data_IF_589833158175
#
_entry.id   IF_589833158175
#
_cell.length_a   1.000
_cell.length_b   1.000
_cell.length_c   1.000
_cell.angle_alpha   90.00
_cell.angle_beta   90.00
_cell.angle_gamma   90.00
#
_symmetry.space_group_name_H-M   'P 1'
#
loop_
_entity.id
_entity.type
_entity.pdbx_description
1 polymer ?
#
# COMPACT_ATOMS: atom_id res chain seq x y z
N UNK A 1 1.35 -14.90 17.35
CA UNK A 1 1.10 -13.14 16.40
C UNK A 1 1.78 -13.64 15.07
N UNK A 2 1.81 -12.11 14.15
CA UNK A 2 3.05 -12.38 13.16
C UNK A 2 4.51 -11.48 13.73
N UNK A 3 5.27 -11.81 13.09
CA UNK A 3 6.52 -11.11 13.37
C UNK A 3 6.54 -10.02 13.12
N UNK A 4 6.29 -9.70 11.77
CA UNK A 4 5.98 -8.09 11.42
C UNK A 4 4.67 -7.24 10.94
N UNK A 5 3.64 -6.58 11.10
CA UNK A 5 3.03 -6.15 10.70
C UNK A 5 3.15 -4.55 10.31
N UNK A 6 2.64 -3.85 8.76
CA UNK A 6 2.34 -3.19 7.96
C UNK A 6 1.07 -2.63 8.33
N UNK A 7 1.63 -1.42 8.18
CA UNK A 7 -0.02 -0.30 8.36
C UNK A 7 0.31 1.05 6.97
N UNK A 8 -1.20 1.05 7.07
CA UNK A 8 -1.33 2.60 6.05
C UNK A 8 -1.34 3.83 6.31
N UNK A 9 -1.08 4.95 5.91
CA UNK A 9 -1.09 6.34 6.31
C UNK A 9 -0.88 6.69 7.30
N UNK A 10 -1.92 7.54 7.96
CA UNK A 10 -2.34 7.41 9.11
C UNK A 10 -3.13 6.50 10.38
N UNK A 11 -3.17 5.32 9.69
CA UNK A 11 -3.81 4.36 10.63
C UNK A 11 -3.57 4.71 12.06
N UNK A 12 -4.12 4.65 13.08
CA UNK A 12 -3.71 4.12 14.41
C UNK A 12 -3.74 3.13 14.81
N UNK A 13 -3.14 2.78 16.19
CA UNK A 13 -3.66 1.39 16.91
C UNK A 13 -4.27 2.07 18.23
N UNK A 14 -4.34 3.45 18.56
CA UNK A 14 -4.59 4.16 19.88
C UNK A 14 -5.98 3.97 20.02
N UNK A 15 -6.69 3.44 21.34
CA UNK A 15 -8.04 3.13 20.59
C UNK A 15 -9.04 2.35 20.66
N UNK A 16 -8.14 1.27 19.97
CA UNK A 16 -8.36 0.29 18.76
C UNK A 16 -7.55 -0.98 18.49
N UNK A 17 -7.31 -1.24 19.83
CA UNK A 17 -5.89 -2.20 20.32
C UNK A 17 -6.35 -3.71 20.00
N UNK A 18 -7.97 -3.87 20.60
CA UNK A 18 -8.66 -4.92 20.56
C UNK A 18 -8.70 -5.49 19.02
N UNK A 19 -9.13 -4.06 17.82
CA UNK A 19 -9.39 -4.69 16.79
C UNK A 19 -8.50 -5.02 15.67
N UNK A 20 -7.36 -3.91 15.78
CA UNK A 20 -6.62 -4.08 14.89
C UNK A 20 -5.17 -4.02 15.79
N UNK A 21 -4.69 -4.65 16.89
CA UNK A 21 -3.47 -4.91 17.58
C UNK A 21 -2.72 -3.41 17.67
N UNK A 22 -1.66 -3.66 18.82
CA UNK A 22 -0.56 -2.82 18.76
C UNK A 22 0.48 -2.81 18.09
N UNK A 23 0.94 -3.59 17.62
CA UNK A 23 2.36 -3.48 16.73
C UNK A 23 2.66 -2.83 15.42
N UNK A 24 3.33 -2.09 15.04
CA UNK A 24 3.30 -1.53 13.92
C UNK A 24 5.12 -2.20 13.35
N UNK A 25 5.65 -2.52 12.46
CA UNK A 25 6.49 -2.59 12.21
C UNK A 25 7.35 -1.70 10.92
N UNK A 26 5.80 -1.87 9.90
CA UNK A 26 6.53 -1.18 9.15
C UNK A 26 5.21 0.19 7.90
N UNK A 27 5.45 0.90 8.45
CA UNK A 27 4.16 2.38 7.87
C UNK A 27 4.33 1.98 6.44
N UNK A 28 3.73 2.06 5.34
CA UNK A 28 3.65 2.69 3.94
C UNK A 28 2.86 3.88 3.84
N UNK A 29 3.11 4.85 3.54
CA UNK A 29 3.00 6.23 3.53
C UNK A 29 2.62 6.96 2.08
N UNK A 30 1.70 7.21 1.52
CA UNK A 30 1.66 8.32 0.14
C UNK A 30 2.06 9.52 0.64
N UNK A 31 2.56 9.99 -0.69
CA UNK A 31 2.69 11.56 -0.45
C UNK A 31 2.65 12.73 0.63
N UNK A 32 1.10 12.66 0.32
CA UNK A 32 -0.45 13.71 1.01
C UNK A 32 0.41 13.07 2.47
N UNK A 33 0.59 12.09 3.13
CA UNK A 33 1.17 12.16 4.87
C UNK A 33 2.05 13.39 4.84
N UNK A 34 3.31 13.31 4.05
CA UNK A 34 4.53 14.32 4.44
C UNK A 34 4.31 15.71 4.49
N UNK A 35 3.20 15.88 3.28
CA UNK A 35 2.92 16.83 2.77
C UNK A 35 1.84 17.97 3.20
N UNK A 36 0.48 17.41 4.26
CA UNK A 36 -0.40 18.03 4.57
C UNK A 36 -0.56 18.15 6.34
N UNK A 37 -0.33 19.03 6.48
CA UNK A 37 -0.33 19.49 7.85
C UNK A 37 -1.17 18.35 9.00
N UNK A 38 -2.37 18.29 8.57
CA UNK A 38 -3.23 17.21 9.06
C UNK A 38 -2.87 16.22 9.65
N UNK A 39 -2.31 15.68 8.85
CA UNK A 39 -1.48 14.39 9.33
C UNK A 39 -0.26 14.50 10.55
N UNK A 40 -0.12 15.73 10.67
CA UNK A 40 1.29 16.10 11.78
C UNK A 40 2.77 14.98 11.60
N UNK A 41 2.94 15.05 10.39
CA UNK A 41 4.27 13.95 9.82
C UNK A 41 5.13 13.86 10.97
N UNK A 42 5.77 15.36 11.64
CA UNK A 42 6.76 15.42 11.71
C UNK A 42 6.84 15.38 13.25
N UNK A 43 5.26 15.35 14.02
CA UNK A 43 5.07 15.13 15.35
C UNK A 43 4.63 14.18 16.15
N UNK A 44 3.25 13.16 15.24
CA UNK A 44 3.10 12.18 15.63
C UNK A 44 3.89 11.43 15.85
N UNK A 45 3.33 10.45 17.02
CA UNK A 45 3.82 9.07 17.22
C UNK A 45 3.56 8.17 16.32
N UNK A 46 2.79 8.17 15.18
CA UNK A 46 2.30 7.34 14.72
C UNK A 46 3.62 6.55 13.40
N UNK A 47 4.35 7.73 13.42
CA UNK A 47 5.33 7.27 12.14
C UNK A 47 7.18 7.68 13.00
N UNK A 48 7.09 7.48 14.20
CA UNK A 48 8.07 7.63 14.83
C UNK A 48 8.68 5.96 15.34
N UNK A 49 9.67 5.90 15.44
CA UNK A 49 10.89 4.88 15.69
C UNK A 49 10.17 3.31 14.93
N UNK A 50 9.82 3.35 13.74
CA UNK A 50 9.46 1.99 12.69
C UNK A 50 10.04 2.65 11.45
N UNK A 51 10.30 1.20 10.41
CA UNK A 51 10.23 1.56 9.31
C UNK A 51 9.59 2.25 8.36
N UNK A 52 9.81 2.90 7.52
CA UNK A 52 9.11 4.14 6.76
C UNK A 52 9.39 3.82 5.43
N UNK A 53 8.41 3.70 4.98
CA UNK A 53 8.18 3.58 3.12
C UNK A 53 7.35 4.52 2.63
N UNK A 54 7.54 5.27 1.76
CA UNK A 54 7.32 7.16 0.97
C UNK A 54 6.60 6.53 -0.03
N UNK A 55 5.41 6.19 -0.64
CA UNK A 55 5.50 6.46 -2.08
C UNK A 55 4.50 7.65 -2.80
N UNK A 56 4.60 8.36 -3.66
CA UNK A 56 4.27 9.12 -4.35
C UNK A 56 4.81 9.87 -5.26
N UNK A 57 4.63 11.14 -5.96
CA UNK A 57 4.98 11.56 -7.13
C UNK A 57 6.71 11.60 -7.20
N UNK A 58 8.10 11.85 -8.28
CA UNK A 58 7.43 11.33 -9.68
C UNK A 58 8.76 10.40 -9.97
N UNK A 59 8.49 10.24 -11.36
CA UNK A 59 7.50 10.01 -12.61
C UNK A 59 7.15 9.25 -12.65
N UNK A 60 5.60 9.25 -13.68
CA UNK A 60 4.74 8.01 -13.28
C UNK A 60 5.15 6.92 -14.28
N UNK A 61 6.26 7.10 -15.26
CA UNK A 61 6.87 6.44 -16.01
C UNK A 61 8.48 5.64 -16.15
N UNK A 62 8.26 4.36 -15.91
CA UNK A 62 9.11 3.46 -16.02
C UNK A 62 10.56 3.60 -16.50
N UNK A 63 10.35 4.49 -17.53
CA UNK A 63 11.38 4.47 -18.82
C UNK A 63 12.78 5.35 -18.27
N UNK A 64 13.91 4.92 -18.63
CA UNK A 64 15.52 5.32 -18.11
C UNK A 64 15.13 6.81 -18.33
N UNK A 65 14.64 7.57 -19.76
CA UNK A 65 14.70 8.64 -20.35
C UNK A 65 14.15 9.33 -19.49
N UNK A 66 12.58 8.91 -18.73
CA UNK A 66 11.54 9.86 -18.17
C UNK A 66 12.46 9.57 -16.33
N UNK A 67 13.15 9.09 -15.79
CA UNK A 67 13.72 8.60 -14.89
C UNK A 67 14.91 9.68 -14.48
N UNK A 68 15.86 9.88 -15.65
CA UNK A 68 16.69 10.99 -15.92
C UNK A 68 16.23 12.27 -16.37
N UNK A 69 15.01 12.47 -17.44
CA UNK A 69 15.03 13.66 -17.01
C UNK A 69 13.87 13.89 -15.57
N UNK A 70 13.53 13.08 -14.67
CA UNK A 70 13.22 13.42 -13.48
C UNK A 70 14.35 13.96 -12.46
N UNK A 71 15.48 13.34 -12.77
CA UNK A 71 16.51 13.80 -11.63
C UNK A 71 17.05 15.00 -12.33
N UNK A 72 16.87 15.20 -13.66
CA UNK A 72 17.16 16.66 -14.07
C UNK A 72 15.87 17.86 -13.65
N UNK A 73 14.99 17.18 -13.54
CA UNK A 73 13.87 18.27 -13.28
C UNK A 73 13.62 18.67 -11.69
N UNK A 74 14.64 18.01 -10.99
CA UNK A 74 14.79 17.97 -9.08
C UNK A 74 14.71 19.50 -8.61
N UNK A 75 14.77 20.43 -10.17
CA UNK A 75 14.96 22.15 -9.66
C UNK A 75 13.20 22.33 -9.43
N UNK A 76 11.98 21.38 -9.51
CA UNK A 76 10.61 21.73 -9.29
C UNK A 76 11.11 20.93 -7.79
N UNK A 77 10.75 22.01 -6.76
CA UNK A 77 10.91 21.80 -5.44
C UNK A 77 9.53 20.73 -5.24
N UNK A 78 9.80 19.42 -4.75
CA UNK A 78 8.92 18.29 -4.70
C UNK A 78 8.79 18.69 -2.76
N UNK A 79 7.78 18.64 -2.24
CA UNK A 79 7.45 19.08 -0.73
C UNK A 79 7.61 17.86 0.20
N UNK A 80 7.44 16.75 -0.84
CA UNK A 80 7.39 15.31 -0.17
C UNK A 80 9.20 14.72 -0.41
N UNK A 81 9.72 15.03 -1.38
CA UNK A 81 11.12 14.55 -1.61
C UNK A 81 11.89 15.55 -0.12
N UNK A 82 11.26 17.10 -0.07
CA UNK A 82 11.81 17.60 0.88
C UNK A 82 11.64 17.09 2.19
N UNK A 83 10.33 16.74 2.49
CA UNK A 83 10.31 16.30 3.85
C UNK A 83 10.78 15.14 4.17
N UNK A 84 11.20 13.95 3.31
CA UNK A 84 11.69 13.02 2.89
C UNK A 84 13.03 13.05 3.69
N UNK A 85 14.05 14.03 2.87
CA UNK A 85 15.32 15.01 3.01
C UNK A 85 15.13 14.90 4.53
N UNK A 86 14.39 16.20 5.10
CA UNK A 86 14.36 16.66 6.09
C UNK A 86 14.51 15.27 7.03
N UNK A 87 13.23 14.28 6.96
CA UNK A 87 13.31 13.06 7.87
C UNK A 87 14.85 12.45 8.08
N UNK A 88 15.19 11.74 7.10
CA UNK A 88 16.57 11.78 6.42
C UNK A 88 17.90 12.15 6.84
N UNK A 89 17.83 13.46 7.49
CA UNK A 89 18.73 14.44 8.21
C UNK A 89 18.54 14.29 9.99
N UNK A 90 17.14 14.44 10.42
CA UNK A 90 16.92 14.13 11.53
C UNK A 90 17.01 13.38 12.55
N UNK A 91 16.71 12.36 11.76
CA UNK A 91 16.38 10.73 12.40
C UNK A 91 17.22 9.82 11.77
N UNK A 92 18.40 9.84 11.18
CA UNK A 92 19.63 9.37 10.52
C UNK A 92 19.15 7.72 11.17
N UNK A 93 18.87 7.16 12.11
CA UNK A 93 18.82 5.99 12.39
C UNK A 93 17.56 5.50 12.07
N UNK A 94 16.18 6.01 11.22
CA UNK A 94 15.16 5.73 11.40
C UNK A 94 15.06 5.34 10.25
N UNK A 95 14.88 4.14 9.40
CA UNK A 95 14.94 3.44 8.08
C UNK A 95 13.46 3.85 7.29
N UNK A 96 14.05 4.86 6.30
CA UNK A 96 12.92 5.52 5.72
C UNK A 96 13.58 5.52 3.95
N UNK A 97 12.09 4.91 3.41
CA UNK A 97 12.84 4.28 1.95
C UNK A 97 11.52 4.93 0.79
N UNK A 98 12.22 5.16 -0.29
CA UNK A 98 11.28 5.74 -1.11
C UNK A 98 11.10 4.57 -2.13
N UNK A 99 9.71 4.11 -2.42
CA UNK A 99 9.09 3.32 -3.25
C UNK A 99 9.32 3.42 -4.64
N UNK A 100 10.56 2.54 -5.28
CA UNK A 100 10.24 2.93 -6.95
C UNK A 100 9.05 2.87 -7.76
N UNK A 101 9.24 4.04 -8.97
CA UNK A 101 7.91 3.93 -9.66
C UNK A 101 7.79 2.64 -10.31
N UNK A 102 8.90 2.05 -10.69
CA UNK A 102 8.37 0.58 -11.68
C UNK A 102 8.13 -0.29 -10.54
N UNK A 103 7.69 -0.60 -9.03
CA UNK A 103 7.05 -1.09 -8.81
C UNK A 103 6.12 -0.94 -8.83
N UNK A 104 5.30 0.44 -8.29
CA UNK A 104 4.41 0.75 -8.87
C UNK A 104 3.40 0.54 -10.08
N UNK A 105 4.19 0.61 -11.40
CA UNK A 105 3.67 0.68 -12.42
C UNK A 105 3.70 -0.98 -12.79
N UNK A 106 4.40 -1.51 -12.41
CA UNK A 106 4.70 -3.12 -12.63
C UNK A 106 3.44 -3.90 -12.07
N UNK A 107 2.82 -3.18 -10.97
CA UNK A 107 1.62 -3.84 -10.16
C UNK A 107 0.28 -3.29 -10.75
N UNK A 108 0.27 -1.96 -11.41
CA UNK A 108 -0.67 -1.56 -12.11
C UNK A 108 -0.59 -2.90 -13.55
N UNK A 109 0.51 -3.02 -13.94
CA UNK A 109 0.39 -3.84 -15.78
C UNK A 109 -0.23 -5.06 -15.29
N UNK A 110 0.56 -5.46 -13.67
CA UNK A 110 -0.33 -6.75 -13.08
C UNK A 110 -2.16 -7.14 -13.09
N UNK A 111 -2.52 -5.71 -12.97
CA UNK A 111 -3.51 -5.65 -12.60
C UNK A 111 -4.37 -5.83 -13.34
N UNK A 112 -3.41 -4.62 -15.07
CA UNK A 112 -4.36 -4.77 -15.90
C UNK A 112 -4.73 -6.16 -17.19
N UNK A 113 -3.27 -6.73 -16.62
CA UNK A 113 -3.23 -8.51 -17.25
C UNK A 113 -4.03 -9.21 -16.83
N UNK A 114 -4.57 -9.12 -15.69
CA UNK A 114 -5.59 -9.98 -14.99
C UNK A 114 -7.00 -9.67 -14.82
N UNK A 115 -7.45 -8.61 -15.64
CA UNK A 115 -8.62 -7.86 -16.19
C UNK A 115 -9.39 -8.84 -17.42
N UNK A 116 -10.51 -9.04 -17.65
CA UNK A 116 -10.97 -9.62 -18.83
C UNK A 116 -10.43 -9.09 -20.47
N UNK A 117 -10.55 -9.81 -20.92
CA UNK A 117 -9.89 -9.20 -22.59
C UNK A 117 -11.21 -8.32 -22.97
N UNK A 118 -10.44 -7.19 -23.99
CA UNK A 118 -11.11 -6.01 -23.52
C UNK A 118 -11.52 -4.69 -22.87
N UNK A 119 -11.19 -5.14 -21.19
CA UNK A 119 -11.30 -4.32 -20.03
C UNK A 119 -10.24 -3.56 -19.82
N UNK A 120 -10.20 -2.07 -19.69
CA UNK A 120 -8.92 -1.50 -19.32
C UNK A 120 -9.66 -0.84 -17.70
N UNK A 121 -8.58 -0.98 -16.78
CA UNK A 121 -8.78 -0.35 -15.34
C UNK A 121 -7.97 1.21 -15.78
N UNK A 122 -9.01 2.14 -14.57
CA UNK A 122 -8.28 3.19 -14.80
C UNK A 122 -6.96 3.81 -14.29
N UNK A 123 -6.49 4.49 -15.15
CA UNK A 123 -4.74 4.94 -15.38
C UNK A 123 -4.91 5.73 -14.43
N UNK A 124 -5.04 5.61 -13.08
CA UNK A 124 -4.58 5.94 -11.95
C UNK A 124 -3.81 5.00 -11.52
N UNK A 125 -2.51 4.82 -10.29
CA UNK A 125 -1.85 4.55 -9.68
C UNK A 125 -3.20 3.01 -8.85
N UNK A 126 -2.12 2.37 -8.32
CA UNK A 126 -3.08 1.29 -7.42
C UNK A 126 -2.55 1.46 -6.22
N UNK A 127 -3.62 1.43 -5.08
CA UNK A 127 -3.64 1.40 -3.88
C UNK A 127 -2.45 1.42 -2.85
N UNK A 128 -2.05 2.15 -2.06
CA UNK A 128 -1.50 1.45 -0.44
C UNK A 128 -1.63 0.23 -0.58
N UNK A 129 -2.77 -0.05 -0.15
CA UNK A 129 -3.09 -1.78 -0.04
C UNK A 129 -2.45 -2.65 -0.29
N UNK A 130 -2.79 -2.28 -1.66
CA UNK A 130 -2.32 -3.42 -3.16
C UNK A 130 -0.86 -3.19 -2.99
N UNK A 131 -0.40 -2.63 -3.04
CA UNK A 131 1.10 -2.06 -2.67
C UNK A 131 2.00 -2.68 -1.59
N UNK A 132 1.24 -2.48 -0.67
CA UNK A 132 1.74 -3.17 0.36
C UNK A 132 1.64 -4.54 0.85
N UNK A 133 0.50 -5.25 0.05
CA UNK A 133 0.55 -6.75 -0.08
C UNK A 133 1.58 -7.27 -1.07
N UNK A 134 1.91 -6.64 -2.21
CA UNK A 134 2.83 -6.81 -2.91
C UNK A 134 4.25 -6.72 -2.40
N UNK A 135 4.51 -5.39 -1.57
CA UNK A 135 5.91 -5.32 -0.64
C UNK A 135 5.96 -6.17 0.34
N UNK A 136 5.08 -6.56 0.91
CA UNK A 136 4.99 -8.00 2.19
C UNK A 136 5.64 -9.04 1.63
N UNK A 137 4.70 -9.83 0.38
CA UNK A 137 4.80 -10.91 -0.12
C UNK A 137 6.66 -10.86 -0.53
N UNK A 138 7.48 -9.81 -0.86
CA UNK A 138 8.20 -9.62 -1.20
C UNK A 138 9.73 -9.85 0.05
N UNK A 139 9.19 -9.87 1.13
CA UNK A 139 10.14 -9.77 2.40
C UNK A 139 9.47 -11.07 3.18
N UNK A 140 8.05 -11.47 2.86
CA UNK A 140 8.01 -12.26 4.22
C UNK A 140 7.40 -14.07 3.59
N UNK A 141 7.73 -14.89 4.20
CA UNK A 141 7.14 -16.36 3.20
C UNK A 141 5.55 -16.38 3.02
N UNK A 142 4.46 -15.97 4.45
CA UNK A 142 3.34 -16.10 4.43
C UNK A 142 2.73 -14.39 4.77
N UNK A 143 2.03 -13.96 4.30
CA UNK A 143 1.70 -12.70 4.56
C UNK A 143 -0.14 -13.14 4.72
N UNK A 144 -0.75 -12.41 6.16
CA UNK A 144 -2.08 -12.39 6.15
C UNK A 144 -2.62 -11.25 5.89
N UNK A 145 -3.47 -10.67 5.26
CA UNK A 145 -4.22 -9.19 4.58
C UNK A 145 -5.41 -9.51 5.48
N UNK A 146 -5.54 -8.30 6.09
CA UNK A 146 -7.23 -8.20 7.26
C UNK A 146 -7.92 -6.82 6.01
N UNK A 147 -9.18 -7.86 6.28
CA UNK A 147 -10.09 -6.22 5.73
C UNK A 147 -10.00 -6.09 4.26
N UNK A 148 -8.97 -6.48 3.38
CA UNK A 148 -8.96 -5.98 2.13
C UNK A 148 -10.33 -6.08 1.49
N UNK A 149 -10.74 -7.65 1.77
CA UNK A 149 -12.19 -8.12 1.59
C UNK A 149 -12.70 -8.06 2.81
N UNK A 150 -14.11 -6.83 2.81
CA UNK A 150 -15.01 -7.00 3.90
C UNK A 150 -15.58 -8.05 4.10
N UNK A 151 -15.54 -8.66 5.29
CA UNK A 151 -16.41 -9.68 5.77
C UNK A 151 -17.68 -9.63 5.60
N UNK A 152 -18.56 -10.28 5.63
CA UNK A 152 -20.10 -10.84 5.55
C UNK A 152 -20.51 -10.31 6.65
N UNK A 153 -21.64 -9.00 6.41
CA UNK A 153 -22.23 -8.59 7.44
C UNK A 153 -21.17 -7.39 8.33
N UNK A 154 -20.38 -7.17 7.95
CA UNK A 154 -19.26 -6.49 8.19
C UNK A 154 -18.77 -4.91 7.21
N UNK A 155 -19.03 -5.41 6.01
CA UNK A 155 -19.31 -4.04 4.89
C UNK A 155 -20.24 -3.06 5.40
N UNK A 156 -19.03 -1.67 5.37
CA UNK A 156 -19.44 -0.35 5.78
C UNK A 156 -19.66 0.82 4.49
N UNK A 157 -20.19 1.58 4.99
CA UNK A 157 -19.71 2.89 4.59
C UNK A 157 -18.91 3.71 4.74
N UNK A 158 -18.48 3.66 6.02
CA UNK A 158 -17.58 4.30 6.73
C UNK A 158 -15.67 3.66 6.26
N UNK A 159 -15.31 4.58 5.65
CA UNK A 159 -13.89 4.59 5.05
C UNK A 159 -12.52 4.02 6.20
N UNK A 160 -12.82 4.17 7.24
CA UNK A 160 -11.49 3.97 8.12
C UNK A 160 -12.13 3.45 9.36
N UNK A 161 -11.34 3.09 10.46
CA UNK A 161 -12.16 2.48 11.41
C UNK A 161 -12.17 3.30 12.55
N UNK A 162 -11.40 4.53 12.18
CA UNK A 162 -10.70 5.74 12.74
C UNK A 162 -11.22 6.67 12.82
N UNK A 163 -12.69 7.31 11.34
CA UNK A 163 -13.04 8.42 11.47
C UNK A 163 -14.36 7.66 10.86
N UNK A 164 -15.37 9.06 11.40
CA UNK A 164 -16.75 9.04 11.14
C UNK A 164 -17.15 9.12 10.01
N UNK A 165 -16.03 9.27 8.76
CA UNK A 165 -16.26 9.59 7.53
C UNK A 165 -16.77 8.57 6.84
N UNK A 166 -18.12 8.55 6.00
CA UNK A 166 -18.94 7.25 5.25
C UNK A 166 -18.30 8.30 3.77
N UNK A 167 -17.48 6.93 2.72
CA UNK A 167 -17.80 7.32 1.49
C UNK A 167 -17.28 6.02 0.69
N UNK A 168 -18.27 5.32 0.45
CA UNK A 168 -18.26 3.46 -0.07
C UNK A 168 -17.00 3.61 -1.03
N UNK A 169 -16.90 4.95 -1.81
CA UNK A 169 -15.34 4.95 -2.71
C UNK A 169 -14.48 4.22 -2.23
N UNK A 170 -14.20 4.25 -0.77
CA UNK A 170 -13.12 3.76 0.01
C UNK A 170 -13.29 2.04 0.03
N UNK A 171 -14.88 1.49 -0.21
CA UNK A 171 -14.13 0.01 -0.56
C UNK A 171 -14.49 -0.52 -1.72
N UNK A 172 -15.19 0.37 -3.13
CA UNK A 172 -15.26 0.00 -4.09
C UNK A 172 -14.32 0.57 -4.73
N UNK A 173 -13.70 1.54 -4.87
CA UNK A 173 -13.26 2.47 -5.90
C UNK A 173 -13.39 3.78 -6.16
N UNK A 174 -12.49 4.31 -6.50
CA UNK A 174 -13.08 5.35 -7.33
C UNK A 174 -12.04 6.29 -7.97
N UNK A 175 -10.69 6.68 -7.16
CA UNK A 175 -9.64 7.30 -7.51
C UNK A 175 -8.54 5.88 -8.13
N UNK A 176 -8.75 4.68 -7.51
CA UNK A 176 -7.93 3.68 -7.74
C UNK A 176 -8.53 2.98 -8.26
N UNK A 177 -8.11 1.44 -8.54
CA UNK A 177 -9.39 0.83 -9.65
C UNK A 177 -9.30 -0.44 -8.15
N UNK A 178 -10.12 -0.16 -7.45
CA UNK A 178 -10.06 -1.12 -5.86
C UNK A 178 -10.49 -2.49 -6.06
N UNK A 179 -11.28 -2.62 -7.42
CA UNK A 179 -12.53 -3.77 -7.08
C UNK A 179 -11.41 -4.45 -7.69
N UNK A 180 -10.73 -4.13 -8.95
CA UNK A 180 -9.90 -4.91 -10.01
C UNK A 180 -8.39 -5.81 -8.79
N UNK A 181 -7.92 -4.92 -7.83
CA UNK A 181 -7.28 -5.09 -6.84
C UNK A 181 -7.76 -5.90 -6.02
N UNK A 182 -8.66 -5.96 -5.34
CA UNK A 182 -9.66 -7.25 -4.87
C UNK A 182 -9.87 -8.08 -5.49
N UNK A 183 -10.08 -8.57 -7.10
CA UNK A 183 -10.29 -9.47 -7.80
C UNK A 183 -8.55 -9.78 -7.81
N UNK A 184 -8.21 -9.22 -8.02
CA UNK A 184 -6.50 -9.83 -8.21
C UNK A 184 -6.11 -10.26 -6.96
N UNK A 185 -6.24 -9.63 -5.71
CA UNK A 185 -5.86 -10.07 -4.16
C UNK A 185 -6.21 -11.54 -4.15
N UNK A 186 -7.89 -11.65 -4.61
CA UNK A 186 -8.79 -13.40 -3.99
C UNK A 186 -8.13 -14.44 -4.53
N UNK A 187 -6.93 -13.71 -5.79
CA UNK A 187 -6.90 -15.18 -7.35
C UNK A 187 -5.70 -15.18 -6.61
N UNK A 188 -4.99 -14.21 -5.94
CA UNK A 188 -3.41 -14.84 -5.57
C UNK A 188 -3.82 -15.43 -4.19
N UNK A 189 -4.47 -15.37 -3.19
CA UNK A 189 -4.64 -15.96 -1.79
C UNK A 189 -4.48 -17.52 -1.96
N UNK A 190 -4.10 -18.36 -1.14
CA UNK A 190 -3.54 -19.62 -0.99
C UNK A 190 -5.20 -20.40 -0.56
N UNK A 191 -6.09 -19.52 -0.40
CA UNK A 191 -7.24 -19.75 0.03
C UNK A 191 -8.66 -19.80 -0.49
N UNK A 192 -9.51 -20.31 -0.94
CA UNK A 192 -10.60 -19.95 -1.63
C UNK A 192 -11.32 -18.81 -1.47
N UNK A 193 -11.99 -17.81 -2.08
CA UNK A 193 -12.35 -16.57 -2.07
C UNK A 193 -13.57 -16.59 -0.94
N UNK A 194 -13.80 -17.79 -1.49
CA UNK A 194 -15.55 -17.45 -0.18
C UNK A 194 -14.68 -17.02 1.72
N UNK A 195 -13.41 -17.67 1.60
CA UNK A 195 -12.84 -17.72 3.19
C UNK A 195 -12.25 -16.07 3.46
N UNK A 196 -12.19 -14.94 2.20
CA UNK A 196 -12.14 -13.70 2.62
C UNK A 196 -13.60 -13.25 2.98
N UNK A 197 -14.52 -13.57 2.41
CA UNK A 197 -16.01 -13.02 3.00
C UNK A 197 -16.46 -13.67 4.08
N UNK A 198 -16.21 -14.50 4.59
CA UNK A 198 -16.33 -15.10 5.93
C UNK A 198 -15.02 -14.63 7.17
N UNK A 199 -14.01 -14.30 7.09
CA UNK A 199 -12.89 -14.15 7.90
C UNK A 199 -12.70 -12.73 7.30
N UNK A 200 -12.74 -12.00 7.01
CA UNK A 200 -11.99 -10.70 6.38
C UNK A 200 -10.43 -11.03 6.11
N UNK A 201 -10.06 -11.91 5.53
CA UNK A 201 -8.48 -12.41 5.47
C UNK A 201 -8.35 -13.06 4.01
N UNK A 202 -7.55 -12.06 4.12
CA UNK A 202 -6.47 -13.01 2.53
C UNK A 202 -4.93 -13.92 3.12
N UNK A 203 -5.14 -15.29 3.04
CA UNK A 203 -3.46 -15.68 2.99
C UNK A 203 -2.67 -15.73 1.53
N UNK A 204 -1.83 -14.74 1.50
CA UNK A 204 -0.56 -14.68 0.36
C UNK A 204 0.70 -15.38 0.35
N UNK A 205 0.80 -16.30 -0.22
CA UNK A 205 2.32 -16.81 -0.33
C UNK A 205 3.26 -15.56 -0.68
N UNK A 206 4.68 -15.89 0.09
CA UNK A 206 5.58 -14.98 0.23
C UNK A 206 6.22 -16.07 -1.49
N UNK A 207 7.14 -14.17 -2.32
CA UNK A 207 7.18 -14.40 -3.58
C UNK A 207 8.57 -15.92 -3.46
N UNK A 208 9.45 -15.84 -2.67
CA UNK A 208 10.11 -17.04 -2.58
C UNK A 208 10.33 -17.85 -2.01
N UNK A 209 8.92 -18.00 -2.00
CA UNK A 209 8.10 -19.93 -1.88
C UNK A 209 7.54 -20.41 -3.01
N UNK A 210 7.33 -19.18 -4.44
CA UNK A 210 6.31 -19.60 -5.51
C UNK A 210 7.71 -20.31 -6.41
N UNK A 211 6.68 -21.62 -6.88
CA UNK A 211 8.05 -22.52 -8.00
C UNK A 211 7.23 -21.78 -9.54
N UNK A 212 8.04 -21.25 -10.02
CA UNK A 212 7.96 -20.76 -11.53
C UNK A 212 8.59 -22.26 -12.39
N UNK A 213 7.69 -22.78 -13.41
CA UNK A 213 7.91 -23.14 -14.82
C UNK A 213 8.52 -22.22 -15.38
N UNK A 214 10.63 -23.16 -15.71
CA UNK A 214 10.90 -22.26 -17.09
C UNK A 214 10.17 -21.47 -18.24
N UNK A 215 9.98 -20.73 -18.69
CA UNK A 215 9.29 -20.10 -19.82
C UNK A 215 9.75 -20.57 -20.83
N UNK A 216 8.90 -21.21 -21.26
CA UNK A 216 9.36 -22.01 -22.92
C UNK A 216 9.55 -20.74 -24.17
#
# INVERSE_FOLDING_TARGET
GHDAVMRFNSAPTAGYELHVGTKTSIRLINWQIVNQEEFDFETSELYRDIILVLWGPPPYTCTEKNQRQWKGHVNITFPALDAYMKRRRERPRQPFYLLHPCFRRGLWDLVQSNVGHGEHILANPISSGLLGVALMMSLCQEVTVYDFIPPRGRASQQCHYFEPARNPQCTLGAWHPLMQEKLLAMHLSNQPAQHAFQSGRLAMPGLANLTCSPRH
#
